data_IF_764335436929
#
_entry.id   IF_764335436929
#
_cell.length_a   1.000
_cell.length_b   1.000
_cell.length_c   1.000
_cell.angle_alpha   90.00
_cell.angle_beta   90.00
_cell.angle_gamma   90.00
#
_symmetry.space_group_name_H-M   'P 1'
#
loop_
_entity.id
_entity.type
_entity.pdbx_description
1 polymer ?
#
# COMPACT_ATOMS: atom_id res chain seq x y z
N UNK A 1 8.97 -24.15 -14.15
CA UNK A 1 10.04 -23.79 -12.96
C UNK A 1 11.64 -23.64 -13.71
N UNK A 2 11.63 -24.68 -14.20
CA UNK A 2 13.25 -24.71 -13.81
C UNK A 2 14.19 -24.63 -15.03
N UNK A 3 13.51 -23.39 -15.86
CA UNK A 3 14.33 -23.19 -16.81
C UNK A 3 13.50 -22.08 -17.04
N UNK A 4 13.85 -20.63 -17.88
CA UNK A 4 13.23 -19.51 -18.04
C UNK A 4 13.39 -18.55 -17.12
N UNK A 5 12.05 -17.65 -17.75
CA UNK A 5 12.24 -16.48 -16.93
C UNK A 5 11.31 -16.36 -15.23
N UNK A 6 10.64 -17.61 -15.01
CA UNK A 6 10.73 -18.15 -13.84
C UNK A 6 11.37 -19.14 -13.10
N UNK A 7 12.24 -19.30 -13.64
CA UNK A 7 13.51 -19.87 -12.68
C UNK A 7 13.52 -18.68 -11.23
N UNK A 8 13.98 -17.50 -11.30
CA UNK A 8 13.86 -17.14 -10.35
C UNK A 8 13.43 -17.48 -8.80
N UNK A 9 12.27 -18.18 -9.27
CA UNK A 9 10.94 -18.47 -8.07
C UNK A 9 11.17 -19.67 -7.87
N UNK A 10 12.04 -20.60 -8.58
CA UNK A 10 12.46 -21.89 -8.30
C UNK A 10 13.76 -22.31 -7.34
N UNK A 11 14.33 -21.16 -6.84
CA UNK A 11 15.46 -21.40 -6.11
C UNK A 11 15.03 -21.59 -4.17
N UNK A 12 15.83 -21.80 -3.89
CA UNK A 12 15.70 -21.42 -1.82
C UNK A 12 15.80 -19.92 -1.82
N UNK A 13 14.80 -19.89 -0.61
CA UNK A 13 14.55 -18.43 -0.25
C UNK A 13 16.32 -17.86 0.05
N UNK A 14 16.80 -16.78 -0.21
CA UNK A 14 18.12 -16.33 0.07
C UNK A 14 17.59 -14.85 0.86
N UNK A 15 15.92 -14.68 1.23
CA UNK A 15 15.69 -13.76 2.26
C UNK A 15 15.48 -13.62 3.63
N UNK A 16 16.06 -13.49 4.16
CA UNK A 16 15.45 -13.76 6.21
C UNK A 16 14.57 -13.15 6.18
N UNK A 17 13.56 -13.95 6.60
CA UNK A 17 11.85 -13.25 7.02
C UNK A 17 12.00 -13.27 8.21
N UNK A 18 12.84 -13.27 9.26
CA UNK A 18 13.02 -12.95 10.96
C UNK A 18 12.66 -11.50 10.98
N UNK A 19 12.90 -10.92 10.42
CA UNK A 19 13.31 -9.49 10.65
C UNK A 19 12.08 -8.75 11.17
N UNK A 20 11.93 -7.60 12.31
CA UNK A 20 10.98 -6.81 12.65
C UNK A 20 10.05 -6.53 11.40
N UNK A 21 11.04 -5.94 10.76
CA UNK A 21 10.63 -4.89 9.92
C UNK A 21 11.07 -5.69 8.30
N UNK A 22 10.27 -5.68 7.10
CA UNK A 22 10.25 -6.75 5.96
C UNK A 22 9.75 -5.10 4.64
N UNK A 23 10.57 -5.15 3.84
CA UNK A 23 9.98 -4.21 2.54
C UNK A 23 10.08 -5.22 1.63
N UNK A 24 9.47 -5.62 0.35
CA UNK A 24 8.94 -6.28 -0.52
C UNK A 24 9.22 -4.77 -1.79
N UNK A 25 10.13 -4.67 -2.22
CA UNK A 25 10.09 -4.07 -3.58
C UNK A 25 9.88 -4.75 -5.06
N UNK A 26 8.87 -4.24 -6.05
CA UNK A 26 8.41 -5.26 -7.03
C UNK A 26 8.86 -4.31 -8.31
N UNK A 27 9.25 -3.01 -8.06
CA UNK A 27 9.74 -2.07 -8.84
C UNK A 27 10.13 -2.67 -10.21
N UNK A 28 11.53 -3.75 -10.50
CA UNK A 28 12.31 -4.31 -11.05
C UNK A 28 11.97 -5.48 -11.97
N UNK A 29 10.89 -5.90 -11.11
CA UNK A 29 9.76 -6.87 -11.68
C UNK A 29 9.28 -6.37 -12.71
N UNK A 30 9.73 -6.85 -14.26
CA UNK A 30 9.07 -6.66 -15.23
C UNK A 30 7.81 -7.44 -15.98
N UNK A 31 6.85 -6.67 -16.60
CA UNK A 31 5.28 -7.14 -16.34
C UNK A 31 5.12 -8.75 -16.50
N UNK A 32 6.23 -9.79 -16.85
CA UNK A 32 5.06 -10.90 -16.97
C UNK A 32 5.62 -11.33 -15.62
N UNK A 33 6.50 -10.97 -14.57
CA UNK A 33 6.83 -11.52 -13.19
C UNK A 33 5.87 -10.74 -12.51
N UNK A 34 5.47 -9.53 -12.60
CA UNK A 34 4.85 -8.80 -11.45
C UNK A 34 3.54 -9.72 -10.99
N UNK A 35 2.96 -10.26 -11.81
CA UNK A 35 1.79 -10.84 -11.17
C UNK A 35 2.09 -12.02 -10.34
N UNK A 36 3.17 -12.71 -10.55
CA UNK A 36 3.45 -13.93 -10.34
C UNK A 36 4.38 -13.43 -8.69
N UNK A 37 5.10 -12.30 -8.88
CA UNK A 37 5.93 -11.78 -7.69
C UNK A 37 4.71 -11.53 -6.42
N UNK A 38 3.66 -10.44 -6.78
CA UNK A 38 2.41 -10.39 -6.47
C UNK A 38 1.54 -11.51 -5.51
N UNK A 39 1.58 -12.58 -6.02
CA UNK A 39 1.14 -14.05 -5.76
C UNK A 39 1.96 -14.54 -4.40
N UNK A 40 3.61 -14.50 -4.53
CA UNK A 40 4.22 -15.20 -4.51
C UNK A 40 4.54 -14.28 -2.33
N UNK A 41 4.84 -12.78 -2.80
CA UNK A 41 5.01 -11.94 -1.61
C UNK A 41 3.83 -12.01 -0.43
N UNK A 42 2.54 -12.47 -1.74
CA UNK A 42 1.63 -12.22 -0.71
C UNK A 42 0.95 -13.31 -0.06
N UNK A 43 1.25 -14.75 -0.97
CA UNK A 43 1.36 -15.86 0.43
C UNK A 43 2.58 -15.73 1.35
N UNK A 44 3.98 -14.99 1.16
CA UNK A 44 4.76 -14.81 2.11
C UNK A 44 4.18 -14.42 3.61
N UNK A 45 3.33 -13.11 3.12
CA UNK A 45 2.78 -12.25 4.03
C UNK A 45 1.84 -12.78 5.30
N UNK A 46 0.85 -13.61 4.15
CA UNK A 46 -0.21 -14.63 4.60
C UNK A 46 0.71 -15.77 5.94
N UNK A 47 1.54 -15.87 5.49
CA UNK A 47 2.42 -17.19 6.23
C UNK A 47 2.84 -16.40 7.43
N UNK A 48 3.37 -15.03 7.11
CA UNK A 48 3.82 -13.78 8.26
C UNK A 48 2.99 -13.74 9.52
N UNK A 49 1.74 -13.52 8.88
CA UNK A 49 0.64 -13.06 9.50
C UNK A 49 0.05 -14.05 9.78
N UNK A 50 0.36 -15.65 10.11
CA UNK A 50 -0.21 -16.64 10.95
C UNK A 50 0.81 -17.06 11.92
N UNK A 51 2.14 -16.92 11.51
CA UNK A 51 3.32 -17.14 13.09
C UNK A 51 2.76 -16.26 13.69
N UNK A 52 2.82 -15.07 13.49
CA UNK A 52 2.66 -13.73 14.41
C UNK A 52 1.52 -13.76 15.42
N UNK A 53 0.52 -14.47 14.82
CA UNK A 53 -0.75 -14.38 14.63
C UNK A 53 -0.76 -15.87 16.26
N UNK A 54 -0.03 -16.60 15.83
CA UNK A 54 0.08 -18.06 16.80
C UNK A 54 0.64 -17.65 18.31
N UNK A 55 1.57 -16.44 17.72
CA UNK A 55 2.56 -15.81 18.85
C UNK A 55 1.46 -15.16 20.19
N UNK A 56 0.43 -14.45 19.96
CA UNK A 56 0.01 -13.44 20.36
C UNK A 56 0.26 -11.98 19.69
N UNK A 57 1.16 -11.92 18.48
CA UNK A 57 1.55 -10.81 18.06
C UNK A 57 0.89 -10.15 16.63
N UNK A 58 0.49 -8.88 16.81
CA UNK A 58 0.14 -8.12 15.56
C UNK A 58 1.20 -7.98 14.31
N UNK A 59 0.26 -7.95 13.21
CA UNK A 59 1.39 -7.26 12.30
C UNK A 59 0.69 -6.50 11.34
N UNK A 60 1.64 -5.29 11.24
CA UNK A 60 0.82 -4.00 10.42
C UNK A 60 1.49 -4.10 8.92
N UNK A 61 0.80 -4.33 7.89
CA UNK A 61 1.22 -4.66 6.62
C UNK A 61 0.42 -3.19 5.81
N UNK A 62 1.56 -2.53 4.96
CA UNK A 62 1.37 -1.40 3.92
C UNK A 62 1.94 -1.42 2.72
N UNK A 63 0.97 -1.21 1.99
CA UNK A 63 0.54 -1.65 0.65
C UNK A 63 0.72 -0.30 -0.29
N UNK A 64 1.49 -0.05 -1.00
CA UNK A 64 2.44 1.18 -1.95
C UNK A 64 1.52 0.93 -2.95
N UNK A 65 1.16 1.89 -3.77
CA UNK A 65 0.21 1.45 -5.35
C UNK A 65 -0.61 0.84 -5.43
N UNK A 66 -1.26 0.72 -4.29
CA UNK A 66 -2.41 -0.63 -4.52
C UNK A 66 -3.38 -1.05 -5.49
N UNK A 67 -3.49 -0.03 -6.46
CA UNK A 67 -3.90 -0.12 -7.26
C UNK A 67 -3.53 -1.27 -8.58
N UNK A 68 -2.39 -1.37 -8.24
CA UNK A 68 -1.29 -2.65 -8.98
C UNK A 68 -1.85 -3.89 -9.24
N UNK A 69 -2.27 -4.08 -7.52
CA UNK A 69 -3.05 -5.49 -7.25
C UNK A 69 -4.41 -6.03 -8.02
N UNK A 70 -4.96 -4.89 -8.99
CA UNK A 70 -6.04 -4.84 -9.27
C UNK A 70 -5.79 -4.80 -10.90
N UNK A 71 -4.76 -4.80 -11.64
CA UNK A 71 -4.47 -4.52 -12.80
C UNK A 71 -4.48 -6.13 -13.42
N UNK A 72 -4.88 -7.20 -12.37
CA UNK A 72 -4.68 -8.57 -12.62
C UNK A 72 -6.08 -9.24 -12.33
N UNK A 73 -7.27 -9.84 -13.06
CA UNK A 73 -7.90 -10.51 -11.90
C UNK A 73 -7.80 -11.36 -10.87
N UNK A 74 -6.69 -12.14 -11.27
CA UNK A 74 -6.39 -13.08 -10.88
C UNK A 74 -5.34 -12.58 -8.99
N UNK A 75 -4.83 -11.60 -9.24
CA UNK A 75 -4.07 -11.23 -8.41
C UNK A 75 -4.94 -10.16 -7.22
N UNK A 76 -6.34 -9.65 -7.92
CA UNK A 76 -6.79 -8.61 -7.28
C UNK A 76 -7.63 -9.94 -6.21
N UNK A 77 -8.84 -11.09 -6.70
CA UNK A 77 -9.19 -12.00 -6.02
C UNK A 77 -8.25 -12.39 -5.60
N UNK A 78 -7.07 -13.24 -5.30
CA UNK A 78 -6.46 -13.71 -4.47
C UNK A 78 -6.10 -12.48 -3.50
N UNK A 79 -5.75 -11.21 -3.17
CA UNK A 79 -5.45 -10.58 -2.36
C UNK A 79 -6.79 -9.95 -1.77
N UNK A 80 -8.22 -10.36 -2.32
CA UNK A 80 -8.92 -9.91 -1.96
C UNK A 80 -9.46 -11.00 -0.28
N UNK A 81 -9.32 -12.52 -0.97
CA UNK A 81 -9.08 -13.50 -0.49
C UNK A 81 -8.32 -13.36 1.11
N UNK A 82 -7.24 -13.15 1.29
CA UNK A 82 -6.12 -12.96 1.64
C UNK A 82 -6.25 -11.73 3.20
N UNK A 83 -6.94 -10.39 2.42
CA UNK A 83 -7.64 -9.08 3.14
C UNK A 83 -8.70 -9.66 4.35
N UNK A 84 -9.25 -10.58 3.76
CA UNK A 84 -10.12 -11.28 4.59
C UNK A 84 -9.93 -11.51 5.65
N UNK A 85 -8.24 -12.57 5.59
CA UNK A 85 -7.80 -13.69 6.59
C UNK A 85 -7.09 -12.60 7.75
N UNK A 86 -6.77 -11.31 7.10
CA UNK A 86 -5.36 -10.53 7.64
C UNK A 86 -6.55 -9.91 8.85
N UNK A 87 -7.71 -9.62 9.26
CA UNK A 87 -8.41 -8.97 9.78
C UNK A 87 -8.79 -10.29 11.30
N UNK A 88 -9.29 -11.50 10.22
CA UNK A 88 -9.08 -12.74 11.69
C UNK A 88 -7.84 -13.20 12.29
N UNK A 89 -6.80 -12.51 11.59
CA UNK A 89 -5.34 -13.13 12.68
C UNK A 89 -4.69 -11.55 13.00
N UNK A 90 -5.20 -10.94 13.57
CA UNK A 90 -5.02 -9.81 14.11
C UNK A 90 -3.82 -8.79 13.67
N UNK A 91 -3.69 -9.03 11.87
CA UNK A 91 -3.33 -8.48 11.19
C UNK A 91 -3.85 -6.71 10.69
N UNK A 92 -3.29 -5.72 10.46
CA UNK A 92 -3.99 -4.60 10.15
C UNK A 92 -3.48 -4.16 8.43
N UNK A 93 -4.36 -4.54 7.46
CA UNK A 93 -3.96 -3.80 6.19
C UNK A 93 -3.95 -2.31 6.23
N UNK A 94 -3.08 -1.27 5.35
CA UNK A 94 -2.99 0.04 5.26
C UNK A 94 -2.74 -0.21 3.39
N UNK A 95 -3.62 0.31 2.97
CA UNK A 95 -3.55 0.16 1.45
C UNK A 95 -3.73 1.90 1.01
N UNK A 96 -2.14 1.93 0.18
CA UNK A 96 -2.29 3.53 -0.02
C UNK A 96 -2.64 3.68 -1.58
N UNK A 97 -2.58 4.70 -2.08
CA UNK A 97 -2.60 4.62 -3.83
C UNK A 97 -3.41 6.31 -4.01
N UNK A 98 -2.57 6.99 -5.17
CA UNK A 98 -2.72 7.74 -5.50
C UNK A 98 -3.43 7.71 -6.90
N UNK A 99 -3.87 6.82 -7.35
CA UNK A 99 -5.11 6.01 -8.57
C UNK A 99 -6.20 5.66 -7.74
N UNK A 100 -7.21 6.70 -7.25
CA UNK A 100 -8.50 6.31 -6.99
C UNK A 100 -9.49 5.76 -7.90
N UNK A 101 -9.26 6.22 -9.41
CA UNK A 101 -10.38 5.97 -10.07
C UNK A 101 -10.30 4.61 -10.31
N UNK A 102 -8.61 3.83 -10.69
CA UNK A 102 -9.04 2.27 -10.78
C UNK A 102 -9.47 1.68 -9.92
N UNK A 103 -9.52 1.82 -8.93
CA UNK A 103 -10.20 1.06 -7.65
C UNK A 103 -11.49 0.78 -7.57
N UNK A 104 -11.54 2.46 -7.94
CA UNK A 104 -13.24 2.24 -7.78
C UNK A 104 -13.74 1.93 -9.28
N UNK A 105 -13.25 1.80 -9.90
CA UNK A 105 -13.84 0.65 -11.48
C UNK A 105 -13.78 -0.58 -11.33
N UNK A 106 -13.44 -1.06 -10.17
CA UNK A 106 -12.49 -2.61 -9.77
C UNK A 106 -14.03 -2.96 -8.73
N UNK A 107 -15.13 -3.80 -8.52
CA UNK A 107 -15.79 -4.40 -7.80
C UNK A 107 -15.64 -4.79 -6.46
N UNK A 108 -14.21 -5.67 -6.57
CA UNK A 108 -13.84 -6.07 -5.66
C UNK A 108 -12.71 -5.34 -4.73
N UNK A 109 -11.99 -3.93 -5.20
CA UNK A 109 -11.63 -3.09 -4.90
C UNK A 109 -12.74 -2.44 -3.80
N UNK A 110 -13.72 -1.55 -4.73
CA UNK A 110 -14.73 -1.15 -4.21
C UNK A 110 -14.90 -1.43 -3.13
N UNK A 111 -15.59 -2.90 -2.88
CA UNK A 111 -16.25 -3.80 -1.56
C UNK A 111 -15.09 -3.49 -0.76
N UNK A 112 -14.04 -3.68 -0.66
CA UNK A 112 -13.37 -3.41 0.29
C UNK A 112 -12.76 -2.00 0.97
N UNK A 113 -12.84 -0.90 -0.03
CA UNK A 113 -12.76 0.43 0.66
C UNK A 113 -14.01 0.33 1.19
N UNK A 114 -15.13 -0.04 0.93
CA UNK A 114 -16.83 0.14 1.76
C UNK A 114 -16.37 -0.83 2.62
N UNK A 115 -15.79 -1.56 3.03
CA UNK A 115 -15.54 -2.10 4.23
C UNK A 115 -14.71 -1.85 5.16
N UNK A 116 -13.88 -0.67 4.93
CA UNK A 116 -12.56 -0.11 5.20
C UNK A 116 -13.05 0.96 6.82
N UNK A 117 -13.11 0.16 7.94
CA UNK A 117 -13.33 1.01 8.83
C UNK A 117 -12.42 2.54 9.28
N UNK A 118 -11.32 2.64 8.82
CA UNK A 118 -10.36 4.10 8.93
C UNK A 118 -10.16 4.57 7.08
N UNK A 119 -10.59 5.43 6.50
CA UNK A 119 -10.35 6.05 5.52
C UNK A 119 -9.15 7.22 5.22
N UNK A 120 -8.57 7.83 4.93
CA UNK A 120 -8.16 9.05 4.83
C UNK A 120 -7.83 9.42 3.35
N UNK A 121 -8.29 10.55 3.58
CA UNK A 121 -8.72 11.20 2.21
C UNK A 121 -7.85 12.47 1.93
N UNK A 122 -6.80 12.24 0.99
CA UNK A 122 -6.41 13.85 0.76
C UNK A 122 -6.93 14.23 -0.33
N UNK A 123 -6.20 15.12 -0.67
CA UNK A 123 -6.79 16.37 -1.94
C UNK A 123 -7.00 15.12 -3.02
N UNK A 124 -8.17 15.13 -4.32
CA UNK A 124 -8.91 14.50 -4.77
C UNK A 124 -8.80 15.18 -6.05
N UNK A 125 -8.66 14.50 -6.96
CA UNK A 125 -8.84 14.78 -8.66
C UNK A 125 -10.36 15.23 -8.87
N UNK A 126 -10.96 15.84 -9.48
CA UNK A 126 -12.68 16.08 -9.82
C UNK A 126 -13.40 14.70 -9.93
N UNK A 127 -12.92 14.07 -10.74
CA UNK A 127 -13.82 12.92 -11.21
C UNK A 127 -13.47 11.63 -10.24
N UNK A 128 -12.43 11.41 -9.45
CA UNK A 128 -12.34 10.49 -8.32
C UNK A 128 -13.62 11.26 -7.35
N UNK A 129 -13.31 12.62 -7.14
CA UNK A 129 -14.53 12.72 -5.58
C UNK A 129 -15.83 12.70 -6.09
N UNK A 130 -16.20 12.96 -7.09
CA UNK A 130 -18.06 12.77 -7.70
C UNK A 130 -18.14 10.55 -7.16
N UNK A 131 -17.15 9.98 -7.16
CA UNK A 131 -17.06 8.52 -7.28
C UNK A 131 -17.38 8.11 -5.90
N UNK A 132 -16.44 8.84 -5.08
CA UNK A 132 -15.82 8.92 -3.42
C UNK A 132 -17.03 9.06 -2.84
N UNK A 133 -17.23 10.30 -3.19
CA UNK A 133 -18.80 11.06 -2.38
C UNK A 133 -20.04 9.60 -2.50
N UNK A 134 -20.51 9.32 -3.69
CA UNK A 134 -21.10 8.24 -3.93
C UNK A 134 -20.70 7.10 -3.19
N UNK A 135 -19.71 6.32 -2.91
CA UNK A 135 -19.17 5.20 -2.38
C UNK A 135 -19.12 5.65 -1.09
N UNK A 136 -18.95 6.21 -0.56
CA UNK A 136 -18.64 6.58 1.21
C UNK A 136 -19.88 7.82 1.60
N UNK A 137 -20.69 8.24 0.95
CA UNK A 137 -21.77 9.06 1.46
C UNK A 137 -21.28 10.43 1.91
N UNK A 138 -20.68 10.91 1.05
CA UNK A 138 -19.99 12.48 1.30
C UNK A 138 -20.86 13.43 1.05
N UNK A 139 -21.10 14.25 1.90
CA UNK A 139 -22.37 15.70 1.37
C UNK A 139 -21.51 16.81 0.72
N UNK A 140 -21.53 17.50 0.18
CA UNK A 140 -21.51 18.70 -0.67
C UNK A 140 -20.51 19.25 -0.14
N UNK A 141 -20.79 19.32 1.72
CA UNK A 141 -20.01 20.53 2.06
C UNK A 141 -19.05 19.82 2.73
N UNK A 142 -19.23 18.38 2.48
CA UNK A 142 -17.52 17.85 3.41
C UNK A 142 -16.31 17.48 2.11
N UNK A 143 -16.92 17.30 0.84
CA UNK A 143 -15.96 17.96 -0.49
C UNK A 143 -15.36 18.54 -0.54
N UNK A 144 -15.98 19.65 -0.37
CA UNK A 144 -15.20 21.15 0.05
C UNK A 144 -13.18 20.93 0.99
N UNK A 145 -13.43 19.79 1.66
CA UNK A 145 -12.09 19.00 2.42
C UNK A 145 -11.44 18.36 1.60
N UNK A 146 -11.43 17.84 0.95
CA UNK A 146 -11.31 17.06 -0.04
C UNK A 146 -10.79 17.72 -1.71
N UNK A 147 -11.23 19.21 -2.17
CA UNK A 147 -11.26 20.11 -3.08
C UNK A 147 -10.17 20.82 -2.78
N UNK A 148 -9.35 21.16 -3.40
CA UNK A 148 -8.22 21.79 -3.09
C UNK A 148 -7.63 22.16 -1.96
N UNK A 149 -7.43 21.09 -1.52
CA UNK A 149 -6.81 20.49 0.19
C UNK A 149 -5.56 20.79 -0.25
N UNK A 150 -5.09 21.82 1.30
CA UNK A 150 -3.63 21.96 1.23
C UNK A 150 -2.89 20.72 2.16
N UNK A 151 -1.61 20.32 1.14
CA UNK A 151 -1.08 19.28 1.68
C UNK A 151 -0.87 19.12 3.51
N UNK A 152 -0.99 17.60 3.60
CA UNK A 152 -1.36 17.33 4.84
C UNK A 152 -2.71 17.47 5.66
N UNK A 153 -4.10 18.54 4.63
CA UNK A 153 -5.10 18.49 4.98
C UNK A 153 -6.33 17.49 4.12
N UNK A 154 -7.03 17.00 4.97
CA UNK A 154 -8.34 15.88 3.95
C UNK A 154 -9.18 15.95 4.90
N UNK A 155 -9.52 15.02 4.88
CA UNK A 155 -11.10 14.15 5.40
C UNK A 155 -10.55 12.83 5.83
N UNK A 156 -11.05 12.28 7.19
CA UNK A 156 -10.77 11.23 7.57
C UNK A 156 -12.50 10.72 7.63
N UNK A 157 -12.76 9.62 7.38
CA UNK A 157 -13.83 8.34 7.69
C UNK A 157 -13.04 7.61 8.69
N UNK A 158 -14.14 7.68 9.90
CA UNK A 158 -13.96 6.28 10.74
C UNK A 158 -15.48 5.79 10.87
N UNK A 159 -15.48 4.72 10.85
CA UNK A 159 -16.18 3.54 11.05
C UNK A 159 -17.94 4.69 10.08
N UNK A 160 -18.88 5.18 10.86
CA UNK A 160 -19.48 5.83 10.20
C UNK A 160 -19.56 7.80 9.86
N UNK A 161 -18.75 8.22 10.98
CA UNK A 161 -17.77 9.36 11.10
C UNK A 161 -17.30 10.10 10.09
N UNK A 162 -17.63 10.83 9.55
CA UNK A 162 -16.84 12.24 8.54
C UNK A 162 -15.79 12.96 9.45
N UNK A 163 -14.71 13.12 9.60
CA UNK A 163 -13.82 14.25 10.21
C UNK A 163 -13.13 15.06 9.41
N UNK A 164 -13.08 16.30 9.25
CA UNK A 164 -12.24 17.31 8.45
C UNK A 164 -10.38 17.23 9.19
N UNK A 165 -9.64 17.34 8.86
CA UNK A 165 -8.45 17.38 9.68
C UNK A 165 -7.15 17.78 9.03
N UNK A 166 -6.20 18.24 9.83
CA UNK A 166 -5.13 19.25 9.07
C UNK A 166 -3.94 18.75 10.26
N UNK A 167 -3.10 18.19 9.60
CA UNK A 167 -2.05 17.33 9.57
C UNK A 167 -0.47 18.00 9.37
N UNK A 168 -0.14 19.12 8.94
CA UNK A 168 0.97 19.33 8.58
C UNK A 168 2.72 19.30 9.23
N UNK A 169 2.84 18.49 8.79
CA UNK A 169 4.07 17.39 9.15
C UNK A 169 5.60 18.63 9.39
N UNK A 170 5.88 19.05 10.43
CA UNK A 170 6.99 19.84 10.30
C UNK A 170 8.00 19.64 9.70
N UNK A 171 8.65 20.72 8.53
CA UNK A 171 9.32 20.25 7.44
C UNK A 171 11.11 20.96 8.03
N UNK A 172 11.19 21.66 9.24
CA UNK A 172 12.42 21.77 10.07
C UNK A 172 12.78 20.52 10.62
N UNK A 173 12.20 19.27 10.67
CA UNK A 173 12.85 18.06 11.19
C UNK A 173 13.59 17.22 10.35
N UNK A 174 14.81 15.85 11.05
CA UNK A 174 15.16 15.02 10.55
C UNK A 174 14.22 14.23 9.47
N UNK A 175 13.51 13.96 10.13
CA UNK A 175 12.74 13.12 9.80
C UNK A 175 11.86 13.16 8.57
N UNK A 176 11.52 14.70 8.13
CA UNK A 176 11.11 15.23 6.69
C UNK A 176 12.01 15.29 5.65
N UNK A 177 13.23 15.81 5.67
CA UNK A 177 13.95 15.44 5.35
C UNK A 177 14.72 13.84 4.55
N UNK A 178 14.13 13.19 5.75
CA UNK A 178 14.76 11.73 5.18
C UNK A 178 12.98 11.19 4.13
N UNK A 179 12.36 11.89 4.65
CA UNK A 179 11.39 11.48 3.75
C UNK A 179 10.38 12.22 2.43
N UNK A 180 11.30 13.33 2.33
CA UNK A 180 10.45 14.24 1.39
C UNK A 180 11.43 13.53 0.12
N UNK A 181 10.17 13.83 -0.69
CA UNK A 181 11.03 13.50 -2.79
C UNK A 181 10.80 14.05 -3.17
N UNK A 182 10.62 16.04 -2.79
CA UNK A 182 10.51 17.28 -3.48
C UNK A 182 11.84 17.68 -3.82
N UNK A 183 12.12 17.94 -5.28
CA UNK A 183 13.06 18.06 -6.14
C UNK A 183 13.69 19.37 -5.37
N UNK A 184 15.34 19.27 -4.64
CA UNK A 184 15.38 20.13 -4.02
C UNK A 184 16.11 20.40 -2.40
N UNK A 185 14.75 19.98 -1.52
CA UNK A 185 14.82 19.32 -0.20
C UNK A 185 15.30 17.38 -0.02
N UNK A 186 15.83 16.76 -0.87
CA UNK A 186 16.40 15.57 -0.48
C UNK A 186 17.79 15.29 -0.08
N UNK A 187 18.20 16.89 -0.12
CA UNK A 187 19.77 16.69 0.31
C UNK A 187 20.72 15.77 1.20
N UNK A 188 19.73 14.89 1.89
CA UNK A 188 20.30 13.62 2.74
C UNK A 188 19.74 12.17 1.66
N UNK A 189 19.27 12.16 0.78
CA UNK A 189 18.58 10.91 0.40
C UNK A 189 20.13 10.42 -0.39
N UNK A 190 20.63 11.43 -1.13
CA UNK A 190 21.52 10.77 -2.45
C UNK A 190 23.04 9.88 -1.64
N UNK A 191 23.35 9.89 -0.51
CA UNK A 191 23.86 9.24 0.27
C UNK A 191 23.42 7.50 1.05
N UNK A 192 22.42 7.35 1.30
CA UNK A 192 21.96 6.10 1.45
C UNK A 192 20.92 5.65 0.72
N UNK A 193 21.43 5.54 -0.62
CA UNK A 193 20.98 4.43 -1.77
C UNK A 193 22.08 3.66 -2.14
N UNK A 194 23.07 3.68 -1.98
CA UNK A 194 24.14 3.60 -2.41
C UNK A 194 24.76 1.97 -1.57
N UNK A 195 23.50 1.54 -0.51
CA UNK A 195 23.74 0.17 0.25
C UNK A 195 23.12 -0.67 -1.08
N UNK A 196 23.41 -0.86 -2.23
CA UNK A 196 22.67 -1.48 -2.90
C UNK A 196 24.35 -3.11 -2.51
N UNK A 197 23.13 -4.15 -2.16
CA UNK A 197 23.75 -5.59 -2.00
C UNK A 197 25.06 -5.59 -3.20
N UNK A 198 25.90 -6.49 -2.29
CA UNK A 198 27.37 -6.19 -3.43
C UNK A 198 26.34 -7.78 -4.53
N UNK A 199 27.07 -7.41 -5.48
CA UNK A 199 26.62 -7.97 -6.82
C UNK A 199 27.37 -9.53 -6.68
N UNK A 200 26.71 -10.39 -6.94
CA UNK A 200 27.19 -11.78 -6.80
C UNK A 200 28.19 -11.95 -8.25
N UNK A 201 28.93 -11.39 -8.40
CA UNK A 201 30.29 -11.54 -9.05
C UNK A 201 31.54 -11.10 -8.28
N UNK A 202 32.11 -12.01 -7.53
CA UNK A 202 33.98 -12.50 -7.98
C UNK A 202 33.67 -13.27 -6.79
#
# INVERSE_FOLDING_TARGET
FTNGSLDAFAHESNVDVNNRIMVYDILDLGKQLKTMGLLVITDAMLNRVTENWKQGKRTHIFLDEFHVVFENEYSGAFFNSAWRRFRKRNAFPTAITQNVEYLLDSVLASTMISNSEYIVMLNQAEPDRAKLATLLNISTEQMGYITNADAGCGLVKYGSSLVPFVNRFPTNTRLYKLMTTKPGEDSINRGCLLYTSPSPRD
#
